data_IF_794094909467
#
_entry.id   IF_794094909467
#
_cell.length_a   1.000
_cell.length_b   1.000
_cell.length_c   1.000
_cell.angle_alpha   90.00
_cell.angle_beta   90.00
_cell.angle_gamma   90.00
#
_symmetry.space_group_name_H-M   'P 1'
#
loop_
_entity.id
_entity.type
_entity.pdbx_description
1 polymer ?
#
# COMPACT_ATOMS: atom_id res chain seq x y z
N UNK A 1 -1.24 -23.97 1.40
CA UNK A 1 -2.10 -22.62 0.93
C UNK A 1 -1.31 -21.22 1.24
N UNK A 2 -1.44 -21.12 2.64
CA UNK A 2 -0.31 -19.86 3.20
C UNK A 2 1.08 -19.90 2.86
N UNK A 3 1.42 -20.70 2.53
CA UNK A 3 3.03 -20.43 2.64
C UNK A 3 3.01 -20.71 1.24
N UNK A 4 2.25 -21.34 -0.19
CA UNK A 4 2.67 -20.96 -1.24
C UNK A 4 1.89 -20.09 -1.87
N UNK A 5 1.34 -19.01 -0.97
CA UNK A 5 1.03 -17.45 -1.25
C UNK A 5 1.71 -16.48 -1.20
N UNK A 6 2.32 -16.95 0.48
CA UNK A 6 3.54 -16.17 0.78
C UNK A 6 4.79 -16.40 -0.38
N UNK A 7 5.49 -17.57 -0.91
CA UNK A 7 6.73 -17.85 -1.68
C UNK A 7 6.04 -16.80 -3.14
N UNK A 8 5.20 -17.39 -3.62
CA UNK A 8 4.42 -16.10 -4.79
C UNK A 8 4.70 -14.64 -4.54
N UNK A 9 4.26 -14.20 -3.50
CA UNK A 9 4.74 -12.80 -2.68
C UNK A 9 6.18 -12.40 -2.96
N UNK A 10 6.57 -13.24 -2.31
CA UNK A 10 7.87 -13.26 -2.79
C UNK A 10 9.37 -13.50 -4.23
N UNK A 11 8.28 -14.09 -4.68
CA UNK A 11 9.13 -14.36 -5.81
C UNK A 11 8.71 -13.16 -6.82
N UNK A 12 7.36 -12.60 -6.75
CA UNK A 12 6.90 -11.06 -7.25
C UNK A 12 8.51 -9.83 -7.13
N UNK A 13 9.11 -10.12 -6.21
CA UNK A 13 10.26 -9.55 -5.90
C UNK A 13 11.81 -9.59 -6.82
N UNK A 14 12.08 -10.81 -6.65
CA UNK A 14 12.66 -12.08 -7.61
C UNK A 14 12.92 -12.65 -6.30
N UNK A 15 12.88 -13.02 -4.42
CA UNK A 15 13.65 -13.11 -3.73
C UNK A 15 13.19 -15.52 -3.50
N UNK A 16 12.85 -15.86 -4.33
CA UNK A 16 12.36 -16.88 -5.04
C UNK A 16 13.68 -17.62 -5.28
N UNK A 17 14.57 -18.74 -4.64
CA UNK A 17 15.38 -19.47 -5.15
C UNK A 17 14.64 -20.70 -6.19
N UNK A 18 15.57 -20.88 -7.40
CA UNK A 18 14.73 -21.84 -8.52
C UNK A 18 15.85 -23.36 -7.72
N UNK A 19 16.58 -23.50 -6.91
CA UNK A 19 16.78 -24.54 -5.89
C UNK A 19 15.77 -25.17 -5.38
N UNK A 20 15.14 -24.76 -4.72
CA UNK A 20 13.70 -24.94 -3.82
C UNK A 20 12.92 -25.95 -4.84
N UNK A 21 12.85 -25.82 -5.83
CA UNK A 21 12.25 -27.02 -6.91
C UNK A 21 12.75 -28.11 -7.33
N UNK A 22 13.98 -27.76 -6.95
CA UNK A 22 14.84 -29.39 -6.94
C UNK A 22 14.44 -30.02 -5.33
N UNK A 23 13.16 -30.80 -5.48
CA UNK A 23 13.69 -31.78 -4.33
C UNK A 23 13.78 -33.13 -4.70
N UNK A 24 14.48 -33.62 -3.67
CA UNK A 24 15.44 -35.02 -4.21
C UNK A 24 14.27 -36.24 -4.49
N UNK A 25 13.85 -36.75 -5.33
CA UNK A 25 12.68 -37.95 -5.39
C UNK A 25 11.54 -37.35 -6.36
N UNK A 26 11.63 -36.15 -7.28
CA UNK A 26 10.16 -36.06 -8.32
C UNK A 26 10.83 -36.51 -10.01
N UNK A 27 9.65 -37.39 -9.98
CA UNK A 27 10.15 -36.99 -12.00
C UNK A 27 10.14 -36.16 -12.96
N UNK A 28 11.44 -35.57 -13.74
CA UNK A 28 11.74 -35.16 -14.72
C UNK A 28 10.33 -34.02 -15.03
N UNK A 29 9.33 -34.89 -15.44
CA UNK A 29 7.96 -34.50 -15.84
C UNK A 29 7.48 -33.37 -14.93
N UNK A 30 7.08 -33.78 -13.75
CA UNK A 30 6.67 -32.94 -12.69
C UNK A 30 7.25 -31.89 -12.55
N UNK A 31 8.36 -31.47 -12.94
CA UNK A 31 9.45 -30.58 -12.69
C UNK A 31 9.85 -29.31 -13.40
N UNK A 32 9.11 -30.12 -14.61
CA UNK A 32 9.03 -29.07 -16.22
C UNK A 32 7.57 -28.19 -15.96
N UNK A 33 6.55 -29.04 -15.36
CA UNK A 33 5.59 -28.10 -15.41
C UNK A 33 5.40 -27.16 -14.46
N UNK A 34 6.13 -27.78 -13.04
CA UNK A 34 6.19 -26.55 -12.01
C UNK A 34 6.73 -25.03 -12.36
N UNK A 35 7.80 -25.26 -13.23
CA UNK A 35 8.83 -24.50 -13.26
C UNK A 35 8.08 -23.80 -14.51
N UNK A 36 7.38 -24.29 -15.75
CA UNK A 36 6.18 -23.71 -16.96
C UNK A 36 5.33 -22.68 -15.92
N UNK A 37 4.78 -23.54 -14.39
CA UNK A 37 3.75 -22.56 -14.45
C UNK A 37 4.29 -21.64 -13.46
N UNK A 38 5.59 -21.48 -13.02
CA UNK A 38 6.31 -20.62 -12.31
C UNK A 38 6.59 -19.72 -13.20
N UNK A 39 7.39 -19.75 -14.26
CA UNK A 39 7.35 -19.03 -15.11
C UNK A 39 6.64 -18.09 -15.55
N UNK A 40 5.19 -18.88 -15.86
CA UNK A 40 4.62 -17.93 -16.75
C UNK A 40 3.95 -17.04 -15.27
N UNK A 41 3.67 -17.51 -14.28
CA UNK A 41 3.31 -16.68 -13.69
C UNK A 41 4.13 -14.99 -13.07
N UNK A 42 5.64 -15.54 -13.10
CA UNK A 42 6.33 -14.51 -13.11
C UNK A 42 6.45 -13.46 -14.10
N UNK A 43 6.17 -14.14 -15.09
CA UNK A 43 5.98 -13.06 -16.81
C UNK A 43 4.87 -12.32 -16.44
N UNK A 44 3.74 -13.12 -16.34
CA UNK A 44 1.97 -12.11 -16.56
C UNK A 44 2.47 -11.16 -14.95
N UNK A 45 2.56 -11.24 -14.07
CA UNK A 45 3.05 -10.32 -12.66
C UNK A 45 3.53 -9.39 -13.23
N UNK A 46 4.99 -9.88 -13.28
CA UNK A 46 6.09 -8.62 -12.63
C UNK A 46 5.49 -7.54 -14.78
N UNK A 47 5.59 -8.78 -16.00
CA UNK A 47 5.64 -7.84 -17.07
C UNK A 47 4.33 -6.87 -18.17
N UNK A 48 3.35 -7.59 -17.79
CA UNK A 48 2.01 -7.35 -17.80
C UNK A 48 1.71 -6.69 -16.49
N UNK A 49 1.05 -7.02 -15.51
CA UNK A 49 0.32 -6.73 -14.36
C UNK A 49 0.62 -5.18 -14.31
N UNK A 50 2.44 -5.17 -13.75
CA UNK A 50 2.84 -4.46 -13.15
C UNK A 50 3.05 -3.20 -14.20
N UNK A 51 3.35 -3.59 -15.54
CA UNK A 51 3.30 -2.28 -16.63
C UNK A 51 1.66 -1.81 -16.79
N UNK A 52 0.75 -2.15 -16.93
CA UNK A 52 -0.45 -2.02 -16.64
C UNK A 52 -0.90 -1.28 -15.66
N UNK A 53 0.10 -1.54 -14.06
CA UNK A 53 -0.76 -0.71 -13.28
C UNK A 53 0.01 0.36 -13.17
N UNK A 54 1.24 0.66 -13.17
CA UNK A 54 1.93 1.98 -14.16
C UNK A 54 1.57 2.99 -15.23
N UNK A 55 0.72 2.03 -16.27
CA UNK A 55 0.19 3.09 -16.96
C UNK A 55 -1.05 3.64 -16.16
N UNK A 56 -2.37 2.88 -15.58
CA UNK A 56 -3.48 3.36 -14.99
C UNK A 56 -2.96 4.47 -14.16
N UNK A 57 -2.08 4.20 -12.96
CA UNK A 57 -1.44 5.16 -12.39
C UNK A 57 -1.22 6.42 -12.89
N UNK A 58 -0.35 6.56 -13.59
CA UNK A 58 -0.17 7.37 -14.67
C UNK A 58 -0.85 8.49 -15.09
N UNK A 59 -2.03 7.33 -15.96
CA UNK A 59 -3.46 8.03 -16.17
C UNK A 59 -4.00 9.09 -15.01
N UNK A 60 -4.12 8.18 -14.27
CA UNK A 60 -5.31 8.75 -13.22
C UNK A 60 -4.55 10.07 -11.81
N UNK A 61 -2.66 9.72 -12.02
CA UNK A 61 -1.83 10.95 -11.84
C UNK A 61 -2.27 11.95 -12.80
N UNK A 62 -2.53 11.87 -13.89
CA UNK A 62 -2.60 13.31 -14.95
C UNK A 62 -3.79 13.58 -14.72
N UNK A 63 -5.20 13.17 -14.51
CA UNK A 63 -6.38 13.12 -14.01
C UNK A 63 -6.38 14.33 -12.67
N UNK A 64 -5.42 13.62 -11.59
CA UNK A 64 -5.75 14.51 -10.71
C UNK A 64 -4.89 15.71 -10.34
N UNK A 65 -3.52 15.55 -11.09
CA UNK A 65 -2.24 16.76 -11.36
C UNK A 65 -3.34 17.90 -11.92
N UNK A 66 -4.27 17.81 -12.56
CA UNK A 66 -5.34 18.84 -13.49
C UNK A 66 -5.63 20.07 -12.30
N UNK A 67 -6.08 18.79 -11.16
CA UNK A 67 -6.92 19.59 -10.04
C UNK A 67 -6.02 20.05 -8.79
N UNK A 68 -5.05 19.13 -8.52
CA UNK A 68 -4.74 19.54 -7.38
C UNK A 68 -4.71 20.46 -6.99
N UNK A 69 -4.15 21.69 -7.28
CA UNK A 69 -3.90 23.13 -6.79
C UNK A 69 -5.40 23.42 -6.15
N UNK A 70 -6.27 23.19 -6.91
CA UNK A 70 -8.09 23.46 -6.11
C UNK A 70 -7.99 22.51 -4.97
N UNK A 71 -7.70 21.38 -5.31
CA UNK A 71 -8.14 20.52 -4.01
C UNK A 71 -6.97 20.43 -2.81
N UNK A 72 -5.92 20.66 -3.33
CA UNK A 72 -5.06 21.48 -2.15
C UNK A 72 -5.27 22.66 -1.19
N UNK A 73 -6.19 23.73 -2.16
CA UNK A 73 -6.25 24.71 -0.93
C UNK A 73 -7.51 24.21 -0.62
N UNK A 74 -8.19 24.04 -0.92
CA UNK A 74 -9.63 23.39 -0.19
C UNK A 74 -9.33 23.06 0.85
N UNK A 75 -8.51 21.75 0.76
CA UNK A 75 -8.09 20.76 2.30
C UNK A 75 -7.47 21.49 3.00
N UNK A 76 -6.54 22.26 2.55
CA UNK A 76 -5.68 23.66 3.26
C UNK A 76 -6.71 24.32 3.93
N UNK A 77 -7.53 25.11 3.38
CA UNK A 77 -8.64 25.62 4.48
C UNK A 77 -9.55 24.91 5.11
N UNK A 78 -9.89 23.57 4.65
CA UNK A 78 -10.94 23.06 5.69
C UNK A 78 -9.76 22.84 6.76
N UNK A 79 -8.54 22.87 6.35
CA UNK A 79 -7.67 22.49 7.78
C UNK A 79 -7.28 23.58 8.83
N UNK A 80 -7.25 25.17 7.97
CA UNK A 80 -7.57 25.97 8.53
C UNK A 80 -8.79 26.52 9.55
N UNK A 81 -10.14 26.07 9.07
CA UNK A 81 -11.57 26.46 9.39
C UNK A 81 -11.56 25.26 11.05
N UNK A 82 -10.70 23.70 10.83
CA UNK A 82 -10.72 22.99 11.79
C UNK A 82 -10.10 23.75 12.93
N UNK A 83 -9.17 24.70 12.41
CA UNK A 83 -8.31 25.92 14.24
C UNK A 83 -9.58 27.12 14.53
N UNK A 84 -10.54 27.57 13.50
CA UNK A 84 -11.27 28.75 13.95
C UNK A 84 -12.20 27.92 14.67
N UNK A 85 -12.95 26.60 14.68
CA UNK A 85 -13.74 26.29 15.97
C UNK A 85 -13.42 26.56 17.07
N UNK A 86 -13.78 26.90 18.10
CA UNK A 86 -13.61 27.54 19.58
C UNK A 86 -13.32 26.61 20.54
N UNK A 87 -12.51 24.90 19.94
CA UNK A 87 -12.71 23.81 20.58
C UNK A 87 -11.05 23.06 20.86
N UNK A 88 -10.51 23.68 20.28
CA UNK A 88 -9.13 23.19 20.22
C UNK A 88 -7.69 24.16 20.54
N UNK A 89 -8.20 25.31 21.00
CA UNK A 89 -6.84 25.91 20.83
C UNK A 89 -5.45 25.63 21.67
N UNK A 90 -5.44 24.49 22.59
CA UNK A 90 -4.06 24.34 23.36
C UNK A 90 -3.76 22.60 22.77
N UNK A 91 -2.56 22.93 22.14
CA UNK A 91 -2.22 21.44 21.75
C UNK A 91 -1.99 20.40 22.63
N UNK A 92 -2.53 19.06 22.38
CA UNK A 92 -2.22 17.41 23.03
C UNK A 92 -0.67 17.72 23.42
N UNK A 93 -0.37 17.99 24.79
CA UNK A 93 -0.67 17.40 25.99
C UNK A 93 -1.79 18.45 26.73
N UNK A 94 -1.91 19.69 26.65
CA UNK A 94 -2.40 20.37 27.67
C UNK A 94 -4.29 20.52 27.90
N UNK A 95 -4.98 19.98 26.79
CA UNK A 95 -6.18 19.75 26.67
C UNK A 95 -7.01 19.50 27.97
N UNK A 96 -6.20 18.36 29.00
CA UNK A 96 -6.68 17.84 29.84
C UNK A 96 -6.89 18.52 31.21
N UNK A 97 -5.90 19.69 31.18
CA UNK A 97 -5.56 20.54 32.36
C UNK A 97 -7.08 21.11 32.33
N UNK A 98 -7.64 21.87 31.24
CA UNK A 98 -8.59 22.64 31.02
C UNK A 98 -9.91 22.40 30.97
N UNK A 99 -10.32 21.21 30.98
CA UNK A 99 -11.44 20.20 31.31
C UNK A 99 -11.40 19.76 32.82
N UNK A 100 -10.15 19.50 33.44
CA UNK A 100 -9.99 19.65 35.05
C UNK A 100 -10.58 20.53 35.70
N UNK A 101 -9.47 22.18 35.32
CA UNK A 101 -10.00 22.96 35.71
C UNK A 101 -11.93 23.44 35.95
N UNK A 102 -12.46 23.17 34.52
CA UNK A 102 -13.56 23.42 34.68
C UNK A 102 -14.44 22.82 35.66
N UNK A 103 -14.37 21.23 35.86
CA UNK A 103 -14.50 20.24 36.97
C UNK A 103 -14.78 20.90 38.19
N UNK A 104 -13.67 21.17 38.73
CA UNK A 104 -13.38 21.88 39.62
C UNK A 104 -14.50 22.98 39.89
N UNK A 105 -14.85 23.74 39.12
CA UNK A 105 -15.04 25.47 39.59
C UNK A 105 -16.71 24.94 38.85
N UNK A 106 -17.58 23.88 38.80
CA UNK A 106 -18.64 23.29 39.44
C UNK A 106 -19.14 22.81 40.70
#
# INVERSE_FOLDING_TARGET
LFETSQSLFWASFGLVDLVSFDLQGIKGFTRFWALLMFGSYSVINIIVLLNMLIAMMSNSYQIISDKSDVEWKFARSQLWMSYFEDGGTLPPPFNMNYYDNKFIIQ
#
